data_IF_133102976025
#
_entry.id   IF_133102976025
#
_cell.length_a   1.000
_cell.length_b   1.000
_cell.length_c   1.000
_cell.angle_alpha   90.00
_cell.angle_beta   90.00
_cell.angle_gamma   90.00
#
_symmetry.space_group_name_H-M   'P 1'
#
loop_
_entity.id
_entity.type
_entity.pdbx_description
1 polymer ?
#
# COMPACT_ATOMS: atom_id res chain seq x y z
N UNK A 1 2.24 -7.90 37.74
CA UNK A 1 3.43 -8.73 37.72
C UNK A 1 4.33 -8.32 36.58
N UNK A 2 6.00 -8.59 37.00
CA UNK A 2 6.93 -8.18 35.94
C UNK A 2 6.80 -8.60 34.24
N UNK A 3 7.33 -7.97 33.16
CA UNK A 3 6.69 -8.11 32.40
C UNK A 3 7.66 -9.53 31.87
N UNK A 4 8.22 -10.15 32.76
CA UNK A 4 9.23 -11.38 31.91
C UNK A 4 8.05 -12.02 32.48
N UNK A 5 7.49 -11.99 33.64
CA UNK A 5 6.29 -13.18 33.77
C UNK A 5 5.06 -12.84 33.02
N UNK A 6 4.73 -12.09 32.56
CA UNK A 6 3.38 -12.26 31.49
C UNK A 6 3.98 -12.66 30.26
N UNK A 7 5.58 -12.08 29.60
CA UNK A 7 5.72 -13.47 28.95
C UNK A 7 5.94 -14.45 28.92
N UNK A 8 6.33 -15.06 30.11
CA UNK A 8 6.34 -16.45 30.46
C UNK A 8 5.02 -17.30 30.87
N UNK A 9 4.18 -16.18 30.82
CA UNK A 9 2.61 -16.65 31.03
C UNK A 9 1.90 -17.01 29.48
N UNK A 10 1.88 -16.27 28.81
CA UNK A 10 2.20 -16.06 26.88
C UNK A 10 2.63 -17.26 26.57
N UNK A 11 4.26 -17.49 26.73
CA UNK A 11 5.08 -18.32 26.37
C UNK A 11 4.19 -19.98 26.57
N UNK A 12 3.67 -20.19 27.52
CA UNK A 12 3.06 -21.49 28.20
C UNK A 12 2.30 -21.84 27.65
N UNK A 13 1.12 -20.68 26.43
CA UNK A 13 0.11 -20.93 26.50
C UNK A 13 -0.17 -20.99 24.77
N UNK A 14 1.11 -21.02 24.03
CA UNK A 14 1.89 -20.84 22.88
C UNK A 14 0.68 -22.11 22.18
N UNK A 15 0.25 -22.63 21.11
CA UNK A 15 -0.37 -23.59 20.33
C UNK A 15 0.61 -24.78 20.28
N UNK A 16 0.58 -25.88 20.52
CA UNK A 16 1.22 -27.07 20.31
C UNK A 16 1.54 -27.26 18.52
N UNK A 17 2.46 -27.81 17.87
CA UNK A 17 2.50 -27.80 16.88
C UNK A 17 1.11 -28.76 16.13
N UNK A 18 0.72 -27.66 15.03
CA UNK A 18 -0.29 -28.38 14.24
C UNK A 18 -1.75 -27.65 14.40
N UNK A 19 -1.56 -27.04 15.46
CA UNK A 19 -2.62 -26.13 15.80
C UNK A 19 -2.30 -24.75 15.81
N UNK A 20 -3.89 -24.29 15.22
CA UNK A 20 -3.81 -22.99 15.16
C UNK A 20 -4.58 -21.81 16.81
N UNK A 21 -4.03 -20.59 16.69
CA UNK A 21 -5.11 -20.04 17.55
C UNK A 21 -4.79 -18.67 16.99
N UNK A 22 -6.32 -17.85 16.93
CA UNK A 22 -6.37 -16.17 16.91
C UNK A 22 -5.29 -15.68 17.61
N UNK A 23 -4.97 -14.41 17.45
CA UNK A 23 -3.94 -13.86 18.52
C UNK A 23 -5.08 -13.17 19.56
N UNK A 24 -6.07 -12.99 19.13
CA UNK A 24 -7.09 -12.23 20.34
C UNK A 24 -7.83 -13.40 21.01
N UNK A 25 -7.88 -14.60 20.48
CA UNK A 25 -8.00 -15.47 21.29
C UNK A 25 -7.08 -16.07 22.55
N UNK A 26 -5.91 -15.91 22.05
CA UNK A 26 -4.40 -16.36 22.73
C UNK A 26 -4.43 -15.10 24.13
N UNK A 27 -4.39 -13.76 23.47
CA UNK A 27 -5.04 -12.88 24.29
C UNK A 27 -5.94 -12.85 25.76
N UNK A 28 -6.99 -12.89 25.43
CA UNK A 28 -8.12 -13.58 26.15
C UNK A 28 -8.03 -15.06 27.06
N UNK A 29 -7.04 -15.62 26.59
CA UNK A 29 -6.51 -16.50 27.19
C UNK A 29 -5.28 -16.33 28.42
N UNK A 30 -4.94 -15.01 28.49
CA UNK A 30 -3.55 -15.39 29.07
C UNK A 30 -4.07 -14.23 30.86
N UNK A 31 -5.21 -14.34 30.78
CA UNK A 31 -5.52 -13.89 31.95
C UNK A 31 -6.21 -12.56 31.93
N UNK A 32 -7.28 -11.81 32.68
CA UNK A 32 -7.58 -10.66 32.61
C UNK A 32 -8.55 -9.74 31.85
N UNK A 33 -8.86 -11.25 30.91
CA UNK A 33 -10.02 -10.80 29.61
C UNK A 33 -9.69 -9.99 28.93
N UNK A 34 -8.87 -9.40 28.90
CA UNK A 34 -8.41 -8.61 27.83
C UNK A 34 -7.74 -9.36 26.18
N UNK A 35 -8.82 -9.07 24.97
CA UNK A 35 -8.85 -9.34 23.79
C UNK A 35 -7.69 -8.78 22.95
N UNK A 36 -7.61 -7.27 23.65
CA UNK A 36 -6.15 -6.72 22.97
C UNK A 36 -4.54 -6.64 23.94
N UNK A 37 -4.75 -7.47 24.83
CA UNK A 37 -2.98 -7.51 25.75
C UNK A 37 -2.19 -7.85 24.64
N UNK A 38 -2.39 -8.41 23.83
CA UNK A 38 -0.99 -8.97 22.62
C UNK A 38 -1.45 -8.09 21.36
N UNK A 39 -2.23 -7.29 21.34
CA UNK A 39 -2.20 -6.44 20.12
C UNK A 39 -0.55 -5.11 20.24
N UNK A 40 -0.74 -5.22 19.07
CA UNK A 40 1.05 -4.48 18.64
C UNK A 40 1.25 -2.90 19.66
N UNK A 41 0.25 -2.16 20.10
CA UNK A 41 0.38 -1.23 20.78
C UNK A 41 0.53 -1.26 22.45
N UNK A 42 0.48 -2.77 22.70
CA UNK A 42 1.09 -2.71 23.72
C UNK A 42 2.42 -3.71 24.06
N UNK A 43 3.07 -3.20 25.24
CA UNK A 43 4.12 -3.86 25.37
C UNK A 43 4.69 -5.24 25.61
N UNK A 44 3.76 -5.87 26.04
CA UNK A 44 3.70 -7.24 26.16
C UNK A 44 3.55 -7.91 24.77
N UNK A 45 2.68 -7.60 23.84
CA UNK A 45 2.29 -8.01 22.24
C UNK A 45 3.40 -7.73 21.35
N UNK A 46 4.18 -6.57 21.96
CA UNK A 46 6.24 -6.58 21.29
C UNK A 46 6.81 -7.15 22.00
N UNK A 47 6.74 -7.50 22.80
CA UNK A 47 8.10 -8.41 23.50
C UNK A 47 8.05 -9.68 23.26
N UNK A 48 6.65 -10.67 23.17
CA UNK A 48 6.09 -11.95 22.67
C UNK A 48 6.56 -11.76 21.56
N UNK A 49 6.34 -10.82 20.73
CA UNK A 49 6.19 -11.19 18.90
C UNK A 49 7.75 -10.85 19.13
N UNK A 50 8.57 -10.13 19.42
CA UNK A 50 9.92 -10.28 19.01
C UNK A 50 10.83 -11.23 19.78
N UNK A 51 10.46 -11.62 20.38
CA UNK A 51 10.83 -13.27 21.33
C UNK A 51 11.07 -14.59 20.61
N UNK A 52 9.47 -14.38 19.71
CA UNK A 52 9.08 -15.36 18.97
C UNK A 52 10.21 -15.03 17.77
N UNK A 53 10.46 -14.17 17.13
CA UNK A 53 11.20 -13.84 16.31
C UNK A 53 12.75 -13.82 16.11
N UNK A 54 13.29 -13.95 17.36
CA UNK A 54 14.87 -14.11 18.10
C UNK A 54 14.85 -15.76 17.93
N UNK A 55 13.80 -16.28 18.48
CA UNK A 55 13.86 -17.83 18.27
C UNK A 55 13.44 -18.26 17.22
N UNK A 56 13.22 -18.19 16.44
CA UNK A 56 12.56 -18.58 15.21
C UNK A 56 13.86 -18.37 14.23
N UNK A 57 14.37 -17.59 14.48
CA UNK A 57 15.46 -16.27 13.20
C UNK A 57 14.21 -16.30 12.06
N UNK A 58 13.18 -15.32 12.06
CA UNK A 58 12.59 -14.20 11.17
C UNK A 58 13.24 -13.11 11.89
N UNK A 59 12.75 -11.81 10.99
CA UNK A 59 12.93 -10.25 10.75
C UNK A 59 11.70 -9.78 12.17
N UNK A 60 12.65 -9.35 12.64
CA UNK A 60 12.29 -8.11 14.26
C UNK A 60 11.58 -7.76 13.81
N UNK A 61 9.88 -7.82 14.20
CA UNK A 61 8.74 -6.61 13.86
C UNK A 61 8.86 -5.28 14.34
N UNK A 62 9.17 -4.46 13.92
CA UNK A 62 9.08 -2.97 13.52
C UNK A 62 7.61 -2.04 13.62
N UNK A 63 6.55 -2.97 12.59
CA UNK A 63 5.20 -2.51 12.99
C UNK A 63 4.45 -3.79 13.26
N UNK A 64 3.37 -3.20 12.91
CA UNK A 64 1.96 -4.63 13.14
C UNK A 64 1.81 -4.55 11.58
N UNK A 65 2.68 -4.99 10.52
CA UNK A 65 2.46 -5.69 8.89
C UNK A 65 3.28 -7.23 8.68
N UNK A 66 3.62 -7.03 8.19
CA UNK A 66 4.29 -8.51 7.45
C UNK A 66 5.31 -9.53 8.61
N UNK A 67 5.93 -8.90 9.13
CA UNK A 67 7.00 -9.63 10.06
C UNK A 67 6.26 -9.71 11.40
N UNK A 68 5.39 -9.18 11.61
CA UNK A 68 5.03 -8.90 12.63
C UNK A 68 3.32 -10.72 12.79
N UNK A 69 3.27 -10.55 11.34
CA UNK A 69 2.08 -11.62 11.54
C UNK A 69 2.99 -12.78 11.15
N UNK A 70 4.43 -12.95 10.22
CA UNK A 70 5.20 -13.71 9.87
C UNK A 70 6.01 -14.54 11.58
N UNK A 71 5.55 -13.34 12.45
CA UNK A 71 6.64 -13.81 13.67
C UNK A 71 5.27 -14.56 14.31
N UNK A 72 4.24 -14.42 14.57
CA UNK A 72 3.13 -14.81 15.50
C UNK A 72 2.84 -16.55 14.46
N UNK A 73 2.91 -16.34 12.86
CA UNK A 73 2.44 -17.36 12.25
C UNK A 73 3.54 -18.81 12.48
N UNK A 74 4.82 -18.12 13.09
CA UNK A 74 6.23 -19.01 13.60
C UNK A 74 5.53 -20.08 14.41
N UNK A 75 4.77 -19.26 15.72
CA UNK A 75 3.81 -20.02 16.70
C UNK A 75 2.81 -20.32 16.63
N UNK A 76 2.20 -20.83 15.52
CA UNK A 76 0.63 -21.25 15.42
C UNK A 76 -0.07 -19.98 15.60
N UNK A 77 0.20 -18.58 15.52
CA UNK A 77 -0.47 -17.55 16.00
C UNK A 77 -1.14 -17.18 15.04
N UNK A 78 -2.52 -16.82 14.31
CA UNK A 78 -3.02 -15.81 13.40
C UNK A 78 -3.21 -14.59 13.78
N UNK A 79 -2.98 -13.74 13.04
CA UNK A 79 -3.39 -12.78 13.09
C UNK A 79 -4.91 -12.57 12.81
N UNK A 80 -5.56 -11.15 12.86
CA UNK A 80 -6.47 -10.63 11.74
C UNK A 80 -6.22 -10.41 10.63
N UNK A 81 -7.03 -11.02 9.45
CA UNK A 81 -6.62 -10.71 8.29
C UNK A 81 -7.67 -10.02 7.34
N UNK A 82 -8.62 -9.25 8.07
CA UNK A 82 -9.93 -9.02 7.12
C UNK A 82 -9.88 -7.46 7.50
N UNK A 83 -9.34 -7.11 9.04
CA UNK A 83 -9.82 -5.90 9.16
C UNK A 83 -9.06 -4.42 8.44
N UNK A 84 -7.87 -4.60 8.42
CA UNK A 84 -6.66 -4.29 7.32
C UNK A 84 -7.74 -3.81 5.73
N UNK A 85 -8.00 -3.06 5.64
CA UNK A 85 -8.29 -3.11 4.03
C UNK A 85 -7.95 -1.83 3.32
N UNK A 86 -7.50 -1.77 1.46
CA UNK A 86 -7.45 -1.30 0.92
C UNK A 86 -7.83 -1.18 -0.40
N UNK A 87 -8.15 0.24 -0.70
CA UNK A 87 -9.04 0.49 -2.12
C UNK A 87 -8.25 0.55 -3.29
N UNK A 88 -9.21 -0.15 -4.26
CA UNK A 88 -7.92 -0.46 -5.73
C UNK A 88 -8.45 -0.54 -6.67
N UNK A 89 -8.01 0.09 -8.01
CA UNK A 89 -8.57 0.41 -9.22
C UNK A 89 -7.61 -1.01 -10.41
N UNK A 90 -8.36 -1.09 -10.98
CA UNK A 90 -7.09 -2.09 -12.47
C UNK A 90 -6.13 -2.63 -11.99
N UNK A 91 -5.74 -2.73 -10.91
CA UNK A 91 -4.44 -3.12 -10.33
C UNK A 91 -3.95 -4.60 -11.51
N UNK A 92 -2.79 -4.78 -12.02
CA UNK A 92 -2.55 -6.10 -13.06
C UNK A 92 -1.72 -6.95 -12.69
N UNK A 93 -2.64 -7.66 -11.01
CA UNK A 93 -2.09 -8.88 -10.45
C UNK A 93 -1.74 -9.82 -11.11
N UNK A 94 -0.78 -10.48 -11.36
CA UNK A 94 -0.91 -12.23 -11.63
C UNK A 94 -0.79 -12.98 -10.23
N UNK A 95 -1.50 -14.69 -10.27
CA UNK A 95 -0.49 -15.30 -9.66
C UNK A 95 -1.88 -15.66 -9.19
N UNK A 96 -1.95 -16.41 -8.00
CA UNK A 96 -2.42 -17.17 -6.97
C UNK A 96 -3.78 -16.66 -5.85
N UNK A 97 -2.93 -15.65 -5.40
CA UNK A 97 -3.79 -14.72 -4.20
C UNK A 97 -5.43 -14.55 -4.36
N UNK A 98 -6.08 -14.51 -4.00
CA UNK A 98 -7.68 -14.25 -4.03
C UNK A 98 -7.80 -13.04 -4.37
N UNK A 99 -6.80 -11.68 -4.63
CA UNK A 99 -6.67 -10.43 -4.96
C UNK A 99 -6.41 -10.69 -6.34
N UNK A 100 -5.81 -11.30 -6.79
CA UNK A 100 -5.31 -11.44 -8.51
C UNK A 100 -6.82 -11.70 -8.99
N UNK A 101 -7.75 -12.84 -8.71
CA UNK A 101 -9.24 -13.29 -9.16
C UNK A 101 -9.98 -11.78 -9.32
N UNK A 102 -9.92 -11.64 -8.02
CA UNK A 102 -11.13 -9.80 -7.53
C UNK A 102 -10.73 -9.11 -8.79
N UNK A 103 -9.40 -8.62 -8.77
CA UNK A 103 -8.92 -7.56 -9.56
C UNK A 103 -9.24 -7.61 -10.74
N UNK A 104 -9.07 -8.76 -11.69
CA UNK A 104 -9.02 -9.10 -12.87
C UNK A 104 -10.83 -9.51 -13.28
N UNK A 105 -11.57 -9.46 -12.40
CA UNK A 105 -12.98 -9.70 -12.28
C UNK A 105 -13.55 -8.42 -12.44
N UNK A 106 -13.29 -7.30 -11.87
CA UNK A 106 -13.68 -6.33 -11.66
C UNK A 106 -13.10 -4.63 -12.65
N UNK A 107 -12.54 -4.78 -13.99
CA UNK A 107 -12.02 -3.93 -14.77
C UNK A 107 -13.33 -2.33 -14.37
N UNK A 108 -12.25 -1.65 -14.12
CA UNK A 108 -13.00 -0.13 -14.20
C UNK A 108 -13.78 -0.04 -12.93
N UNK A 109 -13.94 -0.99 -11.60
CA UNK A 109 -14.52 -1.00 -10.61
C UNK A 109 -13.48 -0.90 -9.15
N UNK A 110 -13.64 0.15 -8.68
CA UNK A 110 -12.90 0.09 -7.18
C UNK A 110 -13.41 -1.13 -6.30
N UNK A 111 -12.23 -1.74 -5.56
CA UNK A 111 -12.39 -3.29 -4.98
C UNK A 111 -12.02 -3.08 -3.46
N UNK A 112 -12.43 -3.10 -2.71
CA UNK A 112 -11.62 -3.56 -1.17
C UNK A 112 -11.02 -4.83 -1.08
N UNK A 113 -9.72 -4.30 -1.54
CA UNK A 113 -8.94 -5.97 -0.97
C UNK A 113 -8.99 -5.86 1.09
N UNK A 114 -8.24 -6.93 1.25
CA UNK A 114 -7.96 -7.16 3.00
C UNK A 114 -6.79 -8.00 2.81
N UNK A 115 -6.07 -8.00 4.07
CA UNK A 115 -4.73 -8.87 4.10
C UNK A 115 -5.04 -9.98 3.45
N UNK A 116 -5.86 -10.89 3.82
CA UNK A 116 -6.06 -12.18 3.56
C UNK A 116 -6.42 -12.40 1.89
N UNK A 117 -6.82 -11.09 1.32
CA UNK A 117 -6.94 -11.57 0.05
C UNK A 117 -5.77 -11.26 -0.79
N UNK A 118 -4.62 -10.46 -0.33
CA UNK A 118 -3.27 -10.49 -1.16
C UNK A 118 -2.06 -11.51 -0.04
N UNK A 119 -3.07 -12.24 0.57
CA UNK A 119 -1.95 -13.31 1.16
C UNK A 119 -2.13 -14.49 0.20
N UNK A 120 -0.81 -14.64 -0.40
CA UNK A 120 -0.38 -16.33 -1.04
C UNK A 120 0.60 -15.27 -2.15
N UNK A 121 0.73 -16.06 -3.31
CA UNK A 121 1.77 -15.78 -4.19
C UNK A 121 0.66 -15.05 -5.11
N UNK A 122 1.29 -13.97 -5.48
CA UNK A 122 1.38 -12.58 -6.58
C UNK A 122 2.13 -11.95 -6.98
N UNK A 123 2.28 -11.01 -8.11
CA UNK A 123 3.08 -10.32 -8.92
C UNK A 123 2.72 -9.31 -9.21
N UNK A 124 3.12 -7.99 -9.78
CA UNK A 124 2.78 -8.00 -10.78
C UNK A 124 4.08 -7.32 -11.95
N UNK A 125 3.30 -6.68 -13.25
CA UNK A 125 4.28 -6.40 -14.29
C UNK A 125 5.47 -5.17 -13.82
N UNK A 126 6.70 -5.43 -14.15
CA UNK A 126 7.54 -4.67 -13.34
C UNK A 126 7.39 -3.00 -14.08
N UNK A 127 7.03 -3.30 -15.18
CA UNK A 127 7.18 -2.11 -16.08
C UNK A 127 5.82 -0.74 -15.60
N UNK A 128 4.60 -1.55 -14.67
CA UNK A 128 3.83 -0.77 -14.48
C UNK A 128 4.33 0.41 -13.81
N UNK A 129 2.95 1.39 -13.72
CA UNK A 129 3.14 2.56 -13.20
C UNK A 129 1.86 2.28 -12.47
N UNK A 130 2.09 2.31 -10.90
CA UNK A 130 0.78 2.75 -9.77
C UNK A 130 0.67 3.96 -9.42
N UNK A 131 -0.30 4.46 -9.68
CA UNK A 131 -0.88 5.62 -8.90
C UNK A 131 -1.38 5.67 -7.13
N UNK A 132 -0.89 6.55 -6.60
CA UNK A 132 -1.52 5.75 -5.01
C UNK A 132 -1.67 7.56 -4.68
N UNK A 133 -2.65 7.22 -4.51
CA UNK A 133 -3.68 8.36 -3.50
C UNK A 133 -4.24 8.41 -1.87
N UNK A 134 -4.72 9.49 -1.02
CA UNK A 134 -4.94 9.57 -0.05
C UNK A 134 -6.35 9.21 0.02
N UNK A 135 -7.30 9.78 -0.80
CA UNK A 135 -8.54 10.35 -1.02
C UNK A 135 -9.24 9.70 -1.75
N UNK A 136 -10.18 8.68 -1.03
CA UNK A 136 -11.44 7.89 -1.96
C UNK A 136 -12.27 9.01 -3.36
N UNK A 137 -12.36 9.98 -3.41
CA UNK A 137 -12.74 10.89 -4.14
C UNK A 137 -11.98 10.91 -5.78
N UNK A 138 -10.34 11.25 -4.74
CA UNK A 138 -9.95 10.67 -6.02
C UNK A 138 -9.97 9.27 -7.48
N UNK A 139 -9.91 8.23 -6.57
CA UNK A 139 -10.18 7.08 -6.94
C UNK A 139 -11.59 7.01 -7.45
N UNK A 140 -12.67 7.24 -6.93
CA UNK A 140 -13.87 7.19 -7.96
C UNK A 140 -14.26 8.43 -9.09
N UNK A 141 -13.23 9.75 -8.69
CA UNK A 141 -13.46 9.95 -10.23
C UNK A 141 -13.17 8.88 -11.37
N UNK A 142 -11.69 8.71 -10.85
CA UNK A 142 -10.72 8.25 -12.23
C UNK A 142 -11.95 6.87 -12.29
N UNK A 143 -12.38 6.14 -11.29
CA UNK A 143 -12.73 5.10 -12.35
C UNK A 143 -13.78 5.37 -13.24
N UNK A 144 -15.06 6.57 -12.50
CA UNK A 144 -16.29 7.33 -13.63
C UNK A 144 -15.96 7.89 -14.79
N UNK A 145 -14.85 8.30 -14.66
CA UNK A 145 -14.28 8.91 -15.95
C UNK A 145 -13.14 7.90 -17.09
N UNK A 146 -12.49 7.07 -16.66
CA UNK A 146 -11.77 6.03 -17.26
C UNK A 146 -12.56 4.49 -17.15
N UNK A 147 -13.27 4.37 -16.61
CA UNK A 147 -13.07 2.74 -15.92
C UNK A 147 -12.42 1.72 -16.54
N UNK A 148 -12.50 0.46 -17.28
CA UNK A 148 -11.32 0.10 -17.34
C UNK A 148 -10.05 0.01 -18.20
N UNK A 149 -10.32 1.68 -18.75
CA UNK A 149 -9.22 1.80 -19.26
C UNK A 149 -8.43 2.89 -18.00
N UNK A 150 -8.99 2.92 -17.35
CA UNK A 150 -8.12 3.82 -16.15
C UNK A 150 -6.60 3.03 -15.73
N UNK A 151 -5.54 4.14 -15.58
CA UNK A 151 -4.54 3.30 -15.19
C UNK A 151 -4.27 2.82 -13.80
N UNK A 152 -3.46 1.56 -13.15
CA UNK A 152 -3.84 0.94 -11.97
C UNK A 152 -3.31 1.99 -10.70
N UNK A 153 -4.46 1.82 -9.89
CA UNK A 153 -4.28 2.64 -8.61
C UNK A 153 -4.50 2.04 -7.54
N UNK A 154 -4.32 2.83 -6.47
CA UNK A 154 -4.43 1.77 -4.85
C UNK A 154 -4.48 3.16 -4.21
N UNK A 155 -5.81 3.56 -3.59
CA UNK A 155 -6.24 4.03 -2.35
C UNK A 155 -6.13 4.09 -1.25
N UNK A 156 -5.12 4.54 -0.36
CA UNK A 156 -5.29 4.53 1.45
C UNK A 156 -6.37 5.00 2.02
N UNK A 157 -7.22 5.94 1.79
CA UNK A 157 -8.38 6.00 2.38
C UNK A 157 -7.75 6.43 3.80
N UNK A 158 -7.03 7.55 3.89
CA UNK A 158 -6.14 8.23 4.57
C UNK A 158 -5.11 7.57 5.41
N UNK A 159 -5.19 7.27 6.69
CA UNK A 159 -3.83 6.65 6.99
C UNK A 159 -3.63 5.20 6.60
N UNK A 160 -2.46 5.22 5.77
CA UNK A 160 -2.04 3.39 5.14
C UNK A 160 -2.31 2.50 6.04
N UNK A 161 -3.47 1.62 5.74
CA UNK A 161 -3.17 0.62 6.85
C UNK A 161 -2.17 -0.68 6.53
N UNK A 162 -1.94 -1.48 7.08
CA UNK A 162 -0.97 -2.36 7.14
C UNK A 162 -0.53 -3.34 5.35
N UNK A 163 -2.30 -3.48 5.46
CA UNK A 163 -2.10 -4.31 3.89
C UNK A 163 -2.24 -3.07 2.97
N UNK A 164 -2.60 -1.87 2.91
CA UNK A 164 -1.58 -0.59 1.82
C UNK A 164 -0.17 -1.15 1.82
N UNK A 165 0.23 -0.90 3.06
CA UNK A 165 2.18 -0.93 2.54
C UNK A 165 1.76 -1.78 2.09
N UNK A 166 2.11 -3.29 2.83
CA UNK A 166 2.28 -4.17 2.50
C UNK A 166 1.79 -4.71 0.36
N UNK A 167 0.91 -4.06 0.08
CA UNK A 167 0.68 -4.27 -0.72
C UNK A 167 1.57 -3.28 -1.89
N UNK A 168 1.58 -2.11 -1.24
CA UNK A 168 2.72 -0.97 -2.18
C UNK A 168 4.03 -1.72 -1.93
N UNK A 169 4.39 -2.37 -0.83
CA UNK A 169 5.95 -3.39 -0.93
C UNK A 169 6.04 -4.23 -1.90
N UNK A 170 5.13 -4.89 -2.28
CA UNK A 170 5.19 -6.24 -3.04
C UNK A 170 4.95 -5.18 -4.23
N UNK A 171 4.32 -4.64 -4.74
CA UNK A 171 4.08 -3.83 -6.40
C UNK A 171 5.54 -3.03 -6.59
N UNK A 172 6.45 -2.12 -5.34
CA UNK A 172 7.78 -2.22 -5.70
C UNK A 172 8.64 -3.31 -6.28
N UNK A 173 8.86 -4.21 -5.05
CA UNK A 173 9.33 -5.45 -5.16
C UNK A 173 8.96 -5.93 -6.48
N UNK A 174 7.94 -6.20 -6.87
CA UNK A 174 8.00 -6.41 -8.60
C UNK A 174 8.44 -5.56 -9.54
N UNK A 175 8.98 -4.56 -8.85
CA UNK A 175 10.04 -3.45 -9.93
C UNK A 175 8.55 -2.17 -10.27
N UNK A 176 7.11 -2.30 -10.07
CA UNK A 176 6.42 -0.91 -10.59
C UNK A 176 6.93 0.05 -9.67
N UNK A 177 6.93 1.35 -10.98
CA UNK A 177 6.91 2.56 -10.49
C UNK A 177 6.07 3.04 -9.95
N UNK A 178 6.11 3.78 -8.50
CA UNK A 178 4.87 3.64 -7.63
C UNK A 178 5.08 5.71 -7.77
N UNK A 179 3.60 5.73 -8.06
CA UNK A 179 3.68 7.40 -7.79
C UNK A 179 2.41 7.94 -6.86
N UNK A 180 2.90 8.42 -5.71
CA UNK A 180 2.54 8.72 -4.49
C UNK A 180 2.24 10.04 -4.59
N UNK A 181 0.80 10.04 -3.83
CA UNK A 181 0.22 11.48 -3.35
C UNK A 181 -0.64 11.33 -1.85
N UNK A 182 -0.90 12.78 -1.44
CA UNK A 182 -1.90 12.94 -0.61
C UNK A 182 -2.11 14.79 -0.84
N UNK A 183 -3.14 14.45 0.86
CA UNK A 183 -3.25 16.34 1.11
C UNK A 183 -1.71 16.86 1.25
N UNK A 184 -1.82 18.11 0.72
CA UNK A 184 -0.73 19.16 0.90
C UNK A 184 -1.10 19.48 3.01
N UNK A 185 -1.31 18.66 3.69
CA UNK A 185 -1.10 19.18 5.41
C UNK A 185 0.09 17.98 5.55
N UNK A 186 -0.15 18.09 6.99
CA UNK A 186 0.68 17.29 8.15
C UNK A 186 0.65 15.82 8.23
N UNK A 187 -0.74 15.23 7.74
CA UNK A 187 -1.38 14.37 7.96
C UNK A 187 -0.61 13.50 6.55
N UNK A 188 -1.60 14.28 5.62
CA UNK A 188 -0.57 13.72 3.99
C UNK A 188 1.04 13.79 4.00
N UNK A 189 1.84 14.64 4.41
CA UNK A 189 3.06 14.72 4.69
C UNK A 189 3.44 13.35 5.56
N UNK A 190 3.07 13.00 6.35
CA UNK A 190 3.16 11.52 6.95
C UNK A 190 2.44 10.47 6.30
N UNK A 191 1.67 10.26 5.79
CA UNK A 191 1.18 9.58 4.70
C UNK A 191 2.38 9.11 3.47
N UNK A 192 2.82 9.79 2.76
CA UNK A 192 3.55 9.59 1.71
C UNK A 192 5.15 9.31 2.44
N UNK A 193 5.48 10.27 3.97
CA UNK A 193 6.40 8.78 4.46
C UNK A 193 6.61 7.81 4.47
N UNK A 194 5.36 7.05 4.87
CA UNK A 194 4.89 6.15 5.12
C UNK A 194 4.84 5.12 3.78
N UNK A 195 4.16 5.75 2.79
CA UNK A 195 4.68 4.92 1.62
C UNK A 195 6.23 5.25 0.52
N UNK A 196 6.90 5.76 1.33
CA UNK A 196 7.94 5.96 0.79
C UNK A 196 9.13 4.66 1.62
N UNK A 197 8.62 4.82 2.98
CA UNK A 197 9.27 3.58 3.61
C UNK A 197 9.41 2.39 3.23
N UNK A 198 8.46 1.63 2.48
CA UNK A 198 7.99 0.49 2.59
C UNK A 198 8.35 0.84 0.50
N UNK A 199 8.32 1.62 -0.17
CA UNK A 199 8.75 2.04 -1.48
C UNK A 199 10.05 3.15 -1.68
N UNK A 200 10.79 2.90 -1.32
CA UNK A 200 12.10 3.82 -1.08
C UNK A 200 12.10 4.83 -3.06
N UNK A 201 11.66 4.31 -3.73
CA UNK A 201 11.95 4.71 -5.31
C UNK A 201 10.78 5.37 -5.89
N UNK A 202 9.86 5.61 -4.63
CA UNK A 202 8.39 6.02 -5.02
C UNK A 202 8.51 7.67 -5.36
N UNK A 203 7.93 7.99 -6.02
CA UNK A 203 8.39 9.40 -6.41
C UNK A 203 6.65 10.35 -6.34
N UNK A 204 6.48 11.71 -6.07
CA UNK A 204 5.40 12.28 -6.01
C UNK A 204 4.94 12.37 -6.80
N UNK A 205 3.09 12.60 -7.02
CA UNK A 205 2.37 12.37 -8.21
C UNK A 205 2.04 13.81 -7.68
N UNK A 206 2.32 15.04 -8.41
CA UNK A 206 2.11 16.03 -8.68
C UNK A 206 2.28 16.39 -6.63
N UNK A 207 3.07 15.77 -6.05
CA UNK A 207 2.96 16.19 -4.49
C UNK A 207 4.59 16.91 -4.31
N UNK A 208 5.24 17.97 -4.70
CA UNK A 208 6.37 18.21 -4.74
C UNK A 208 5.68 20.25 -4.54
N UNK A 209 6.71 20.88 -4.05
CA UNK A 209 6.82 22.06 -4.03
C UNK A 209 6.70 22.97 -5.21
N UNK A 210 6.27 22.76 -6.39
CA UNK A 210 6.35 23.39 -7.20
C UNK A 210 4.79 23.54 -7.55
N UNK A 211 4.09 22.29 -7.56
CA UNK A 211 2.37 22.08 -7.64
C UNK A 211 1.99 22.97 -6.51
N UNK A 212 2.43 22.89 -5.20
CA UNK A 212 1.98 23.43 -4.17
C UNK A 212 2.00 24.78 -3.72
N UNK A 213 3.24 25.77 -4.58
CA UNK A 213 3.01 26.88 -4.78
C UNK A 213 2.50 27.71 -5.80
N UNK A 214 2.33 26.19 -6.37
CA UNK A 214 1.68 27.58 -8.19
C UNK A 214 0.09 27.15 -7.71
N UNK A 215 -0.56 26.34 -6.99
CA UNK A 215 -1.71 25.79 -6.35
C UNK A 215 -2.36 27.21 -5.65
N UNK A 216 -1.19 28.23 -4.70
CA UNK A 216 -1.18 29.15 -3.69
C UNK A 216 -0.77 30.52 -4.26
N UNK A 217 -0.25 30.33 -5.75
CA UNK A 217 0.36 31.43 -6.70
C UNK A 217 1.64 32.19 -5.69
N UNK A 218 2.32 31.53 -5.49
CA UNK A 218 3.43 31.65 -4.79
C UNK A 218 4.62 32.14 -6.02
N UNK A 219 5.24 33.54 -5.34
CA UNK A 219 6.38 33.47 -6.15
C UNK A 219 7.73 32.78 -5.67
N UNK A 220 8.41 31.63 -5.64
CA UNK A 220 9.18 30.63 -5.39
C UNK A 220 10.50 30.93 -6.20
N UNK A 221 11.94 31.21 -5.81
CA UNK A 221 12.76 31.11 -6.55
C UNK A 221 13.54 29.43 -6.19
N UNK A 222 13.02 28.60 -6.78
CA UNK A 222 13.34 27.40 -6.79
C UNK A 222 14.92 26.58 -6.72
N UNK A 223 15.59 27.44 -7.33
CA UNK A 223 17.01 27.70 -6.70
C UNK A 223 17.71 27.71 -5.29
N UNK A 224 16.91 27.76 -4.40
CA UNK A 224 17.06 27.97 -3.29
C UNK A 224 17.10 26.12 -2.60
N UNK A 225 16.52 25.86 -3.54
CA UNK A 225 15.75 24.05 -2.49
C UNK A 225 16.85 22.75 -2.81
N UNK A 226 17.85 22.96 -1.82
CA UNK A 226 18.23 21.51 -1.49
C UNK A 226 18.02 20.28 -1.25
N UNK A 227 17.64 19.37 -1.61
CA UNK A 227 17.15 17.58 -1.19
C UNK A 227 16.67 17.18 -2.35
N UNK A 228 16.08 16.23 -1.51
CA UNK A 228 14.33 15.84 -2.51
C UNK A 228 13.12 16.51 -2.57
N UNK A 229 12.62 16.35 -3.88
CA UNK A 229 11.12 17.09 -4.06
C UNK A 229 10.10 17.30 -2.49
N UNK A 230 10.69 15.90 -1.87
CA UNK A 230 10.07 15.68 -0.65
C UNK A 230 10.25 17.07 0.55
N UNK A 231 11.56 17.32 0.62
CA UNK A 231 12.38 18.40 1.41
C UNK A 231 12.09 19.47 1.22
N UNK A 232 11.99 19.71 -0.10
CA UNK A 232 11.59 21.13 -0.57
C UNK A 232 9.58 21.50 -0.38
N UNK A 233 9.43 20.25 -0.73
CA UNK A 233 7.63 20.33 -0.49
C UNK A 233 7.58 20.98 1.30
N UNK A 234 8.42 20.14 1.91
CA UNK A 234 8.24 20.21 3.41
C UNK A 234 8.98 21.55 4.00
N UNK A 235 9.64 22.34 3.57
CA UNK A 235 10.55 23.37 3.99
C UNK A 235 9.42 24.44 3.26
N UNK A 236 8.61 24.54 2.13
CA UNK A 236 7.89 25.49 1.58
C UNK A 236 6.02 25.37 2.29
N UNK A 237 6.02 24.10 2.54
CA UNK A 237 4.42 24.14 3.34
C UNK A 237 4.74 24.44 4.66
N UNK A 238 6.29 24.55 5.48
CA UNK A 238 6.23 24.54 6.87
C UNK A 238 6.44 26.15 6.62
N UNK A 239 6.65 26.79 5.50
CA UNK A 239 6.96 28.68 5.69
C UNK A 239 5.52 29.11 5.76
N UNK A 240 4.63 28.09 4.75
CA UNK A 240 2.99 28.83 4.74
C UNK A 240 2.09 28.07 5.46
N UNK A 241 1.62 26.70 5.90
CA UNK A 241 0.92 26.01 6.45
C UNK A 241 -0.33 25.99 5.59
N UNK A 242 -0.86 26.26 4.62
CA UNK A 242 -1.95 26.50 4.33
C UNK A 242 -2.40 25.13 3.55
N UNK A 243 -3.36 24.50 4.03
CA UNK A 243 -3.94 22.95 3.61
C UNK A 243 -4.42 23.00 2.03
N UNK A 244 -3.91 22.07 1.25
CA UNK A 244 -4.58 21.87 0.07
C UNK A 244 -5.05 20.17 0.02
N UNK A 245 -6.08 20.53 -0.39
CA UNK A 245 -6.87 19.08 -0.44
C UNK A 245 -6.74 18.42 -2.14
N UNK A 246 -6.82 16.85 -2.35
CA UNK A 246 -6.35 16.55 -3.56
C UNK A 246 -7.76 16.97 -4.02
N UNK A 247 -8.64 17.43 -3.96
CA UNK A 247 -9.99 17.57 -4.59
C UNK A 247 -9.63 18.85 -5.36
N UNK A 248 -8.62 20.12 -4.82
CA UNK A 248 -8.39 21.27 -5.45
C UNK A 248 -7.52 21.19 -6.53
N UNK A 249 -6.82 19.75 -6.75
CA UNK A 249 -6.14 19.51 -8.04
C UNK A 249 -6.59 18.49 -9.37
N UNK A 250 -7.28 18.33 -8.77
CA UNK A 250 -8.47 16.59 -9.01
C UNK A 250 -8.06 16.43 -10.88
N UNK A 251 -8.97 17.54 -11.55
CA UNK A 251 -8.60 17.61 -12.97
C UNK A 251 -7.27 17.83 -13.44
N UNK A 252 -5.93 18.31 -12.85
CA UNK A 252 -4.66 17.90 -13.21
C UNK A 252 -4.19 16.51 -13.05
N UNK A 253 -4.72 15.41 -12.06
CA UNK A 253 -4.49 14.42 -11.74
C UNK A 253 -5.44 13.36 -13.04
N UNK A 254 -6.50 13.88 -13.16
CA UNK A 254 -7.26 12.90 -13.89
C UNK A 254 -6.55 12.99 -15.84
N UNK A 255 -6.00 14.20 -16.20
CA UNK A 255 -5.03 14.55 -17.27
C UNK A 255 -3.93 13.73 -17.26
N UNK A 256 -3.33 13.26 -15.83
CA UNK A 256 -2.44 12.42 -16.12
C UNK A 256 -2.63 10.92 -16.11
N UNK A 257 -3.90 10.95 -15.34
CA UNK A 257 -4.12 9.48 -15.78
C UNK A 257 -4.70 8.64 -16.91
N UNK A 258 -5.26 10.02 -17.80
CA UNK A 258 -5.33 9.76 -18.96
C UNK A 258 -4.42 9.34 -19.90
N UNK A 259 -3.14 10.08 -19.75
CA UNK A 259 -2.31 10.08 -20.61
C UNK A 259 -1.67 8.60 -20.22
N UNK A 260 -1.77 8.14 -19.09
CA UNK A 260 -1.28 6.70 -18.64
C UNK A 260 -2.03 5.68 -19.31
N UNK A 261 -3.08 5.80 -19.36
CA UNK A 261 -4.13 4.88 -20.44
C UNK A 261 -3.39 4.97 -21.75
N UNK A 262 -2.99 5.72 -22.05
CA UNK A 262 -2.63 5.59 -23.99
C UNK A 262 -1.45 5.62 -24.11
N UNK A 263 -0.64 5.33 -22.98
CA UNK A 263 1.04 4.89 -23.22
C UNK A 263 0.74 3.14 -23.17
N UNK A 264 -0.43 2.40 -22.49
CA UNK A 264 -0.42 1.03 -22.94
C UNK A 264 -0.48 0.72 -23.73
N UNK A 265 -1.63 1.46 -24.70
CA UNK A 265 -2.05 1.01 -25.85
C UNK A 265 -0.93 0.50 -27.45
N UNK A 266 0.02 1.19 -27.01
CA UNK A 266 0.92 1.44 -27.87
C UNK A 266 1.80 -0.19 -28.43
N UNK A 267 1.66 -1.37 -27.97
CA UNK A 267 3.03 -2.32 -27.77
C UNK A 267 1.78 -3.40 -28.17
N UNK A 268 0.38 -3.26 -28.72
CA UNK A 268 -0.24 -4.50 -29.38
C UNK A 268 -0.89 -4.44 -30.56
N UNK A 269 -0.11 -3.91 -31.68
CA UNK A 269 -0.27 -4.23 -32.98
C UNK A 269 1.03 -4.27 -33.71
N UNK A 270 0.56 -5.90 -33.81
CA UNK A 270 1.35 -7.01 -34.59
C UNK A 270 1.03 -6.40 -35.97
N UNK A 271 2.33 -5.70 -36.88
CA UNK A 271 1.69 -5.87 -38.22
C UNK A 271 1.71 -7.55 -39.21
N UNK A 272 0.77 -8.16 -40.19
CA UNK A 272 0.89 -9.31 -40.06
C UNK A 272 -0.05 -9.56 -41.30
N UNK A 273 0.62 -8.72 -42.26
CA UNK A 273 -0.59 -9.00 -43.67
C UNK A 273 0.32 -10.08 -44.34
N UNK A 274 -0.02 -11.32 -44.56
CA UNK A 274 0.46 -12.22 -46.08
C UNK A 274 -0.58 -12.35 -46.61
N UNK A 275 -0.54 -12.00 -48.01
CA UNK A 275 -1.05 -12.27 -49.54
C UNK A 275 -1.04 -13.66 -49.53
N UNK A 276 -2.69 -14.29 -50.29
CA UNK A 276 -2.89 -15.34 -51.17
C UNK A 276 -1.64 -15.52 -52.38
N UNK A 277 -1.34 -16.53 -52.48
CA UNK A 277 -0.51 -16.93 -53.47
C UNK A 277 -1.73 -17.76 -54.88
N UNK A 278 -2.10 -16.70 -55.94
CA UNK A 278 -2.72 -17.91 -56.64
C UNK A 278 -2.07 -19.10 -57.34
N UNK A 279 -2.66 -20.14 -57.77
CA UNK A 279 -2.44 -21.01 -58.12
C UNK A 279 -3.35 -21.56 -59.14
N UNK A 280 -2.89 -21.64 -60.57
CA UNK A 280 -3.98 -22.37 -61.63
C UNK A 280 -3.90 -23.90 -61.44
N UNK A 281 -5.13 -24.61 -61.86
CA UNK A 281 -5.79 -25.74 -62.58
C UNK A 281 -6.53 -26.14 -62.43
#
# INVERSE_FOLDING_TARGET
MALAQQVAVVWGKLPDSGRSIALAQLAASIGGHDAHALDYDRLLGRAVSRLVAAQHNVARPLRAGREWRLAWARVGVTCDGVSSRVLVLNLPLEGEAPAVRWCAATPGEPVWLTLRSITGSWTAPSAATIFVCENVTVLEAAADRFGAECPPMVCTDGNPANVALDLIAGLADAGCAIKVRADFDPAGLSIVDRVCSVAPAAAGWHYDAATYATHLALDLDFEEFAGSELDSLRVVFGRHRVVVHEEAILEQLMTDLDRGSSGGQLTLRKEGGSLVPRNQS
#
